data_IF_535357617597
#
_entry.id   IF_535357617597
#
_cell.length_a   1.000
_cell.length_b   1.000
_cell.length_c   1.000
_cell.angle_alpha   90.00
_cell.angle_beta   90.00
_cell.angle_gamma   90.00
#
_symmetry.space_group_name_H-M   'P 1'
#
loop_
_entity.id
_entity.type
_entity.pdbx_description
1 polymer ?
#
# COMPACT_ATOMS: atom_id res chain seq x y z
N UNK A 1 -12.49 45.06 9.62
CA UNK A 1 -13.57 43.85 8.27
C UNK A 1 -12.73 43.46 7.18
N UNK A 2 -11.13 44.50 6.71
CA UNK A 2 -11.25 43.58 6.03
C UNK A 2 -9.95 42.48 5.93
N UNK A 3 -9.07 42.67 7.07
CA UNK A 3 -8.60 41.64 7.38
C UNK A 3 -8.52 40.23 7.32
N UNK A 4 -10.00 39.81 7.90
CA UNK A 4 -10.92 38.45 8.00
C UNK A 4 -11.43 38.05 6.65
N UNK A 5 -11.63 39.15 5.88
CA UNK A 5 -11.93 38.67 4.41
C UNK A 5 -11.42 38.36 3.31
N UNK A 6 -9.89 38.68 3.64
CA UNK A 6 -8.60 38.09 2.97
C UNK A 6 -8.45 36.46 3.61
N UNK A 7 -8.41 36.01 4.73
CA UNK A 7 -8.67 34.99 5.05
C UNK A 7 -9.08 33.70 4.96
N UNK A 8 -10.44 34.22 4.96
CA UNK A 8 -11.47 33.23 4.20
C UNK A 8 -11.71 33.08 2.98
N UNK A 9 -11.25 34.02 1.69
CA UNK A 9 -10.74 33.56 0.81
C UNK A 9 -9.58 33.05 0.61
N UNK A 10 -8.66 33.38 0.75
CA UNK A 10 -7.30 32.43 1.56
C UNK A 10 -7.49 30.86 1.61
N UNK A 11 -8.16 30.28 2.45
CA UNK A 11 -8.67 29.23 3.00
C UNK A 11 -9.48 28.45 1.92
N UNK A 12 -10.73 29.10 1.40
CA UNK A 12 -11.73 29.14 0.27
C UNK A 12 -11.14 28.58 -0.94
N UNK A 13 -10.17 29.03 -1.24
CA UNK A 13 -8.95 28.59 -2.30
C UNK A 13 -8.54 27.87 -2.76
N UNK A 14 -7.70 27.79 -1.08
CA UNK A 14 -6.33 26.50 -0.87
C UNK A 14 -7.41 24.96 -0.21
N UNK A 15 -8.94 24.94 0.15
CA UNK A 15 -9.51 24.44 0.33
C UNK A 15 -10.17 23.75 -1.02
N UNK A 16 -10.49 24.83 -1.97
CA UNK A 16 -10.84 24.19 -3.53
C UNK A 16 -9.62 23.65 -4.16
N UNK A 17 -8.25 24.11 -4.04
CA UNK A 17 -7.56 24.12 -4.84
C UNK A 17 -7.09 22.80 -4.47
N UNK A 18 -7.15 22.06 -2.88
CA UNK A 18 -6.74 20.70 -2.54
C UNK A 18 -8.25 19.67 -2.89
N UNK A 19 -9.44 20.14 -2.50
CA UNK A 19 -10.81 19.29 -3.47
C UNK A 19 -9.92 18.76 -4.96
N UNK A 20 -10.03 19.88 -6.13
CA UNK A 20 -9.21 19.59 -7.08
C UNK A 20 -8.30 19.13 -7.52
N UNK A 21 -7.46 19.21 -6.57
CA UNK A 21 -6.14 18.24 -6.40
C UNK A 21 -6.21 16.78 -6.13
N UNK A 22 -7.14 16.49 -5.17
CA UNK A 22 -6.91 15.04 -4.24
C UNK A 22 -8.21 14.34 -5.90
N UNK A 23 -9.02 15.16 -6.55
CA UNK A 23 -10.31 14.89 -7.17
C UNK A 23 -9.27 14.86 -8.44
N UNK A 24 -8.07 15.56 -8.67
CA UNK A 24 -7.68 15.09 -10.35
C UNK A 24 -6.76 14.24 -9.79
N UNK A 25 -6.40 13.82 -8.78
CA UNK A 25 -5.02 12.81 -8.48
C UNK A 25 -5.69 11.51 -8.21
N UNK A 26 -7.00 11.46 -7.32
CA UNK A 26 -8.38 10.47 -7.83
C UNK A 26 -8.53 10.00 -9.07
N UNK A 27 -8.75 10.69 -9.89
CA UNK A 27 -9.13 10.32 -11.38
C UNK A 27 -7.94 10.29 -12.06
N UNK A 28 -7.13 10.82 -11.61
CA UNK A 28 -5.61 10.10 -12.37
C UNK A 28 -5.43 8.91 -12.12
N UNK A 29 -5.40 8.44 -10.71
CA UNK A 29 -5.52 7.07 -10.79
C UNK A 29 -6.35 6.61 -10.81
N UNK A 30 -7.60 6.70 -10.64
CA UNK A 30 -8.18 5.42 -11.18
C UNK A 30 -8.76 5.74 -13.05
N UNK A 31 -8.61 6.63 -13.56
CA UNK A 31 -8.92 6.85 -15.14
C UNK A 31 -7.69 6.59 -15.69
N UNK A 32 -6.78 7.87 -15.81
CA UNK A 32 -5.51 7.51 -16.20
C UNK A 32 -4.86 5.59 -16.48
N UNK A 33 -5.33 4.65 -15.53
CA UNK A 33 -5.46 3.53 -16.01
C UNK A 33 -6.20 3.03 -16.70
N UNK A 34 -7.74 3.36 -16.82
CA UNK A 34 -8.15 3.12 -17.95
C UNK A 34 -7.65 3.31 -19.21
N UNK A 35 -7.94 4.66 -19.69
CA UNK A 35 -7.08 5.09 -20.41
C UNK A 35 -6.07 4.38 -20.98
N UNK A 36 -4.87 4.47 -20.34
CA UNK A 36 -3.64 3.28 -20.71
C UNK A 36 -3.75 2.06 -21.10
N UNK A 37 -5.08 1.45 -20.17
CA UNK A 37 -4.91 -0.17 -20.44
C UNK A 37 -5.74 -0.02 -21.66
N UNK A 38 -6.87 0.82 -22.34
CA UNK A 38 -7.28 0.64 -23.54
C UNK A 38 -6.66 1.11 -24.91
N UNK A 39 -5.41 1.74 -24.56
CA UNK A 39 -4.48 1.81 -25.21
C UNK A 39 -3.50 0.54 -25.24
N UNK A 40 -3.14 0.03 -24.37
CA UNK A 40 -2.46 -1.12 -24.31
C UNK A 40 -2.94 -2.14 -24.35
N UNK A 41 -4.21 -2.44 -24.52
CA UNK A 41 -4.74 -4.19 -25.13
C UNK A 41 -5.23 -3.78 -26.60
N UNK A 42 -4.53 -2.48 -27.45
CA UNK A 42 -4.40 -2.76 -28.85
C UNK A 42 -2.96 -3.48 -28.95
N UNK A 43 -2.12 -3.45 -27.85
CA UNK A 43 -0.85 -4.07 -28.28
C UNK A 43 -0.51 -5.17 -27.58
N UNK A 44 -1.23 -5.81 -26.23
CA UNK A 44 -1.45 -6.77 -25.40
C UNK A 44 -2.59 -7.23 -25.20
N UNK A 45 -3.02 -8.15 -26.14
CA UNK A 45 -3.96 -8.56 -26.33
C UNK A 45 -4.41 -9.16 -24.81
N UNK A 46 -6.08 -9.25 -24.63
CA UNK A 46 -6.32 -9.96 -23.34
C UNK A 46 -6.11 -11.68 -23.68
N UNK A 47 -5.71 -12.23 -22.85
CA UNK A 47 -5.72 -13.77 -23.21
C UNK A 47 -6.67 -13.75 -21.95
N UNK A 48 -7.68 -14.61 -22.34
CA UNK A 48 -8.63 -15.44 -21.04
C UNK A 48 -8.48 -16.55 -20.41
N UNK A 49 -7.89 -16.23 -19.09
CA UNK A 49 -6.84 -17.78 -18.32
C UNK A 49 -8.12 -19.09 -18.36
N UNK A 50 -9.14 -18.48 -18.36
CA UNK A 50 -10.37 -20.22 -18.34
C UNK A 50 -10.82 -20.09 -19.82
N UNK A 51 -10.66 -19.70 -20.60
CA UNK A 51 -11.49 -19.52 -22.30
C UNK A 51 -9.99 -20.01 -22.77
N UNK A 52 -8.60 -20.17 -22.83
CA UNK A 52 -7.64 -20.19 -23.24
C UNK A 52 -6.28 -20.27 -22.52
N UNK A 53 -6.60 -21.60 -21.37
CA UNK A 53 -5.59 -21.50 -20.95
C UNK A 53 -4.25 -22.20 -21.05
N UNK A 54 -3.73 -22.62 -22.16
CA UNK A 54 -3.21 -23.19 -22.92
C UNK A 54 -2.33 -21.95 -23.44
N UNK A 55 -3.10 -20.92 -23.92
CA UNK A 55 -2.50 -19.88 -24.52
C UNK A 55 -1.63 -18.89 -23.41
N UNK A 56 -2.03 -18.82 -22.09
CA UNK A 56 -1.97 -18.11 -20.86
C UNK A 56 -0.78 -19.56 -20.45
N UNK A 57 -0.51 -20.74 -20.46
CA UNK A 57 0.89 -21.34 -20.10
C UNK A 57 1.64 -21.16 -21.19
N UNK A 58 1.75 -21.27 -22.34
CA UNK A 58 2.33 -20.92 -23.29
C UNK A 58 2.68 -19.11 -23.12
N UNK A 59 2.34 -18.12 -22.97
CA UNK A 59 2.95 -16.94 -22.46
C UNK A 59 3.33 -16.70 -21.26
N UNK A 60 3.03 -17.50 -20.23
CA UNK A 60 4.20 -18.02 -18.88
C UNK A 60 5.42 -18.18 -19.18
N UNK A 61 5.48 -19.26 -20.32
CA UNK A 61 6.71 -19.60 -20.50
C UNK A 61 7.65 -18.65 -21.20
N UNK A 62 7.05 -17.57 -21.94
CA UNK A 62 8.17 -16.55 -22.62
C UNK A 62 8.33 -15.32 -21.27
N UNK A 63 6.92 -15.16 -20.55
CA UNK A 63 6.80 -13.67 -19.89
C UNK A 63 7.53 -14.02 -18.72
N UNK A 64 7.67 -15.09 -17.89
CA UNK A 64 8.50 -15.76 -16.82
C UNK A 64 10.23 -15.46 -17.22
N UNK A 65 10.96 -15.53 -17.92
CA UNK A 65 12.35 -15.35 -18.13
C UNK A 65 12.58 -14.01 -18.58
N UNK A 66 11.65 -13.06 -18.92
CA UNK A 66 11.48 -11.71 -19.12
C UNK A 66 11.22 -11.21 -17.94
N UNK A 67 10.48 -11.68 -16.74
CA UNK A 67 9.84 -11.27 -15.55
C UNK A 67 11.05 -11.17 -14.82
N UNK A 68 12.21 -12.55 -14.74
CA UNK A 68 13.18 -12.91 -14.23
C UNK A 68 14.26 -11.74 -14.78
N UNK A 69 14.56 -11.46 -15.87
CA UNK A 69 15.67 -10.69 -16.53
C UNK A 69 15.27 -9.09 -15.77
N UNK A 70 14.08 -8.77 -15.85
CA UNK A 70 14.13 -7.52 -15.54
C UNK A 70 14.07 -6.84 -14.11
N UNK A 71 13.46 -8.21 -13.12
CA UNK A 71 14.23 -8.03 -11.85
C UNK A 71 15.47 -8.12 -11.54
N UNK A 72 15.98 -8.63 -12.15
CA UNK A 72 17.63 -8.73 -12.27
C UNK A 72 18.23 -7.15 -12.26
N UNK A 73 17.73 -7.25 -13.55
CA UNK A 73 18.43 -5.90 -14.42
C UNK A 73 18.29 -4.57 -13.17
N UNK A 74 16.83 -4.50 -12.45
CA UNK A 74 16.66 -3.87 -11.46
C UNK A 74 17.47 -3.85 -10.23
N UNK A 75 16.82 -5.04 -9.42
CA UNK A 75 18.20 -5.39 -8.22
C UNK A 75 19.77 -4.86 -8.95
N UNK A 76 20.26 -5.24 -10.04
CA UNK A 76 22.00 -4.69 -10.17
C UNK A 76 21.42 -2.65 -10.21
N UNK A 77 20.34 -2.30 -10.88
CA UNK A 77 20.26 -0.91 -10.87
C UNK A 77 20.53 -0.24 -9.53
N UNK A 78 19.54 -1.13 -8.52
CA UNK A 78 19.36 -0.32 -6.96
C UNK A 78 20.79 -0.76 -6.51
N UNK A 79 21.15 -1.70 -6.83
CA UNK A 79 22.75 -2.25 -5.92
C UNK A 79 23.70 -1.68 -6.48
N UNK A 80 23.92 -1.15 -8.16
CA UNK A 80 25.03 -0.27 -8.25
C UNK A 80 24.25 1.62 -7.83
N UNK A 81 23.39 1.58 -7.87
CA UNK A 81 23.31 2.66 -7.28
C UNK A 81 23.37 3.64 -5.72
N UNK A 82 23.53 2.18 -5.16
CA UNK A 82 23.62 2.14 -3.52
C UNK A 82 25.23 2.32 -3.96
N UNK A 83 25.55 1.34 -4.11
CA UNK A 83 27.66 1.02 -4.18
C UNK A 83 28.08 2.58 -4.70
N UNK A 84 27.31 2.73 -6.04
CA UNK A 84 28.79 4.33 -6.56
C UNK A 84 28.29 5.14 -6.22
N UNK A 85 27.07 5.34 -4.88
CA UNK A 85 26.45 6.55 -4.60
C UNK A 85 25.55 7.37 -5.61
N UNK A 86 25.50 6.98 -6.70
CA UNK A 86 24.21 7.37 -7.77
C UNK A 86 22.98 7.19 -7.59
N UNK A 87 22.43 8.38 -6.96
CA UNK A 87 21.01 8.20 -6.05
C UNK A 87 19.94 7.87 -7.33
N UNK A 88 20.20 9.01 -8.20
CA UNK A 88 19.00 8.59 -9.95
C UNK A 88 19.77 7.09 -10.12
N UNK A 89 20.12 6.50 -10.12
CA UNK A 89 19.92 4.90 -10.54
C UNK A 89 19.25 4.27 -9.60
N UNK A 90 19.46 4.62 -8.04
CA UNK A 90 18.55 3.61 -6.90
C UNK A 90 17.42 4.27 -7.09
N UNK A 91 16.90 5.41 -7.64
CA UNK A 91 15.84 5.93 -7.52
C UNK A 91 14.56 5.59 -8.87
N UNK A 92 15.72 5.43 -9.75
CA UNK A 92 14.93 4.79 -11.43
C UNK A 92 14.79 3.18 -10.99
N UNK A 93 15.85 2.31 -10.42
CA UNK A 93 15.33 1.09 -9.71
C UNK A 93 14.16 0.58 -9.01
N UNK A 94 14.13 2.07 -7.95
CA UNK A 94 13.20 1.49 -7.27
C UNK A 94 11.87 2.04 -7.55
N UNK A 95 11.64 3.12 -8.24
CA UNK A 95 10.58 3.48 -8.60
C UNK A 95 10.25 2.08 -10.05
N UNK A 96 11.16 1.88 -10.20
CA UNK A 96 10.60 0.14 -11.41
C UNK A 96 10.23 -0.46 -10.58
N UNK A 97 10.73 -1.42 -9.77
CA UNK A 97 10.33 -1.98 -9.07
C UNK A 97 9.25 -1.89 -8.23
N UNK A 98 8.46 -0.85 -7.85
CA UNK A 98 6.87 -0.13 -7.26
C UNK A 98 6.32 -0.11 -8.72
N UNK A 99 6.85 -0.46 -9.83
CA UNK A 99 5.83 -0.03 -10.84
C UNK A 99 4.47 -1.05 -11.03
N UNK A 100 4.86 -2.67 -10.40
CA UNK A 100 3.89 -3.42 -10.76
C UNK A 100 2.74 -3.67 -9.72
N UNK A 101 3.31 -2.55 -8.43
CA UNK A 101 1.93 -2.51 -7.31
C UNK A 101 0.92 -1.54 -7.60
N UNK A 102 1.16 -0.73 -9.15
CA UNK A 102 -0.04 -0.07 -9.54
C UNK A 102 -0.51 -0.97 -10.11
N UNK A 103 0.23 -1.80 -10.87
CA UNK A 103 -0.96 -2.83 -11.71
C UNK A 103 -1.71 -3.56 -11.60
N UNK A 104 -1.55 -4.13 -9.84
CA UNK A 104 -2.26 -5.12 -8.94
C UNK A 104 -3.35 -4.07 -8.34
N UNK A 105 -3.13 -3.00 -7.80
CA UNK A 105 -4.54 -1.98 -7.58
C UNK A 105 -5.48 -1.78 -8.42
N UNK A 106 -5.48 -1.96 -9.65
CA UNK A 106 -5.88 -1.41 -11.14
C UNK A 106 -6.91 -2.86 -11.34
N UNK A 107 -7.00 -3.52 -10.76
CA UNK A 107 -8.38 -4.71 -11.16
C UNK A 107 -9.03 -4.97 -11.71
N UNK A 108 -8.10 -4.78 -13.18
CA UNK A 108 -9.13 -4.79 -14.58
C UNK A 108 -8.76 -6.59 -15.38
N UNK A 109 -9.89 -6.85 -15.12
CA UNK A 109 -10.19 -8.31 -14.97
C UNK A 109 -9.39 -9.74 -16.08
N UNK A 110 -8.35 -8.93 -16.34
CA UNK A 110 -8.14 -9.48 -17.39
C UNK A 110 -6.01 -9.83 -16.66
N UNK A 111 -5.69 -10.97 -17.23
CA UNK A 111 -4.75 -11.74 -16.43
C UNK A 111 -3.59 -10.81 -16.80
N UNK A 112 -3.09 -10.16 -17.79
CA UNK A 112 -2.51 -9.03 -18.50
C UNK A 112 -2.33 -8.39 -19.27
N UNK A 113 -4.27 -7.81 -19.62
CA UNK A 113 -4.13 -6.74 -20.55
C UNK A 113 -4.06 -5.24 -20.06
N UNK A 114 -3.90 -4.52 -20.99
CA UNK A 114 -3.55 -2.86 -20.53
C UNK A 114 -2.37 -2.83 -19.98
N UNK A 115 -3.17 -2.11 -18.70
CA UNK A 115 -1.52 -1.91 -17.48
C UNK A 115 -1.50 -3.45 -16.58
N UNK A 116 -2.59 -4.25 -16.60
CA UNK A 116 -1.99 -5.35 -15.95
C UNK A 116 -0.22 -6.06 -16.30
N UNK A 117 0.29 -5.85 -17.71
CA UNK A 117 1.30 -5.96 -18.66
C UNK A 117 2.77 -5.24 -17.58
N UNK A 118 1.83 -4.10 -16.83
CA UNK A 118 3.21 -3.69 -15.52
C UNK A 118 3.76 -4.96 -14.52
N UNK A 119 2.03 -6.01 -14.28
CA UNK A 119 3.12 -7.07 -13.23
C UNK A 119 3.85 -8.08 -14.21
N UNK A 120 4.29 -8.07 -15.03
CA UNK A 120 4.87 -8.70 -15.99
C UNK A 120 6.16 -9.07 -15.13
N UNK A 121 6.85 -7.48 -14.13
CA UNK A 121 8.22 -7.64 -13.60
C UNK A 121 7.97 -8.85 -12.30
N UNK A 122 6.59 -8.62 -11.91
CA UNK A 122 6.33 -9.58 -10.94
C UNK A 122 5.65 -11.02 -10.75
N UNK A 123 5.68 -11.39 -12.71
CA UNK A 123 5.57 -12.92 -12.76
C UNK A 123 5.91 -14.00 -12.31
N UNK A 124 7.50 -13.99 -11.67
CA UNK A 124 8.54 -14.69 -11.37
C UNK A 124 8.28 -15.25 -9.93
N UNK A 125 7.14 -14.54 -9.26
CA UNK A 125 6.50 -14.30 -7.79
C UNK A 125 5.13 -14.76 -7.93
N UNK A 126 4.56 -15.46 -9.55
CA UNK A 126 3.43 -15.92 -9.24
C UNK A 126 3.15 -17.41 -9.28
N UNK A 127 4.55 -17.78 -9.15
CA UNK A 127 4.49 -19.15 -9.64
C UNK A 127 3.31 -20.49 -8.42
N UNK A 128 2.43 -20.93 -8.55
CA UNK A 128 1.57 -21.19 -7.93
C UNK A 128 2.17 -22.13 -7.10
N UNK A 129 3.28 -22.44 -7.40
CA UNK A 129 3.84 -23.38 -6.10
C UNK A 129 4.63 -22.89 -5.31
N UNK A 130 5.15 -21.68 -4.98
CA UNK A 130 5.49 -20.67 -4.22
C UNK A 130 4.78 -19.71 -4.16
N UNK A 131 3.69 -19.09 -4.25
CA UNK A 131 3.07 -18.22 -4.53
C UNK A 131 3.04 -17.09 -3.26
N UNK A 132 4.70 -16.49 -4.03
CA UNK A 132 5.74 -15.56 -2.99
C UNK A 132 4.72 -13.90 -3.13
N UNK A 133 3.32 -14.04 -3.29
CA UNK A 133 2.87 -12.86 -2.88
C UNK A 133 2.07 -12.87 -1.82
N UNK A 134 1.81 -14.00 -1.34
CA UNK A 134 1.15 -14.23 -0.32
C UNK A 134 2.23 -13.94 1.09
N UNK A 135 3.05 -13.83 0.72
CA UNK A 135 4.33 -13.21 2.26
C UNK A 135 3.52 -12.02 2.51
N UNK A 136 3.19 -11.29 1.90
CA UNK A 136 2.33 -10.00 2.68
C UNK A 136 0.74 -10.45 3.36
N UNK A 137 0.65 -11.52 3.62
CA UNK A 137 -0.64 -11.72 4.25
C UNK A 137 -0.69 -11.64 5.21
N UNK A 138 -0.29 -11.46 6.60
CA UNK A 138 0.22 -10.94 7.65
C UNK A 138 -0.74 -9.41 7.61
N UNK A 139 -1.00 -9.00 6.73
CA UNK A 139 -1.68 -7.46 6.20
C UNK A 139 -2.92 -7.46 6.75
N UNK A 140 -3.49 -9.40 6.44
CA UNK A 140 -4.75 -9.14 6.40
C UNK A 140 -5.12 -9.51 8.03
N UNK A 141 -3.95 -9.10 8.83
CA UNK A 141 -4.84 -9.24 10.21
C UNK A 141 -5.16 -8.90 11.08
N UNK A 142 -5.39 -7.55 11.17
CA UNK A 142 -6.05 -6.43 11.60
C UNK A 142 -7.74 -6.74 10.88
N UNK A 143 -7.67 -6.67 9.13
CA UNK A 143 -8.92 -7.20 8.71
C UNK A 143 -9.70 -8.46 9.63
N UNK A 144 -8.84 -9.72 9.35
CA UNK A 144 -9.28 -10.59 10.28
C UNK A 144 -9.76 -10.68 11.76
N UNK A 145 -9.02 -10.16 12.51
CA UNK A 145 -9.37 -9.51 14.21
C UNK A 145 -11.06 -8.61 13.75
N UNK A 146 -11.39 -7.90 13.38
CA UNK A 146 -12.12 -7.13 12.58
C UNK A 146 -13.65 -8.00 12.37
N UNK A 147 -12.98 -8.12 11.21
CA UNK A 147 -14.26 -9.32 10.45
C UNK A 147 -14.60 -11.10 11.41
N UNK A 148 -13.84 -11.51 11.55
CA UNK A 148 -14.26 -12.67 12.31
C UNK A 148 -15.08 -12.45 13.60
N UNK A 149 -15.41 -12.03 14.23
CA UNK A 149 -16.14 -11.72 15.01
C UNK A 149 -17.77 -11.67 14.96
N UNK A 150 -17.77 -10.86 13.41
CA UNK A 150 -18.96 -10.73 12.91
C UNK A 150 -19.73 -11.14 12.15
N UNK A 151 -19.07 -12.18 11.46
CA UNK A 151 -18.98 -13.30 10.99
C UNK A 151 -20.01 -14.52 11.91
N UNK A 152 -19.16 -14.87 12.84
CA UNK A 152 -19.32 -15.68 13.84
C UNK A 152 -20.91 -15.63 14.59
N UNK A 153 -21.06 -13.90 14.28
CA UNK A 153 -22.53 -13.78 14.30
C UNK A 153 -23.85 -13.88 13.27
N UNK A 154 -23.42 -14.81 12.20
CA UNK A 154 -24.40 -14.49 11.36
C UNK A 154 -23.79 -13.25 10.33
N UNK A 155 -23.13 -12.20 10.66
CA UNK A 155 -23.44 -11.03 9.53
C UNK A 155 -21.91 -10.83 8.85
N UNK A 156 -22.41 -10.64 7.69
CA UNK A 156 -20.91 -10.48 6.89
C UNK A 156 -20.86 -9.09 6.07
N UNK A 157 -19.48 -8.55 6.77
CA UNK A 157 -18.96 -7.16 6.63
C UNK A 157 -17.73 -7.02 5.91
N UNK A 158 -17.43 -7.58 5.30
CA UNK A 158 -16.05 -7.69 4.60
C UNK A 158 -15.87 -6.71 3.35
N UNK A 159 -17.20 -6.63 2.70
CA UNK A 159 -17.13 -5.03 1.69
C UNK A 159 -17.50 -3.73 2.65
N UNK A 160 -18.31 -3.99 3.88
CA UNK A 160 -18.08 -2.81 4.03
C UNK A 160 -16.81 -2.25 4.57
N UNK A 161 -15.87 -3.37 5.19
CA UNK A 161 -15.00 -2.74 5.88
C UNK A 161 -13.94 -2.52 4.61
N UNK A 162 -13.90 -2.71 3.62
CA UNK A 162 -13.03 -2.29 2.49
C UNK A 162 -13.74 -0.81 1.96
N UNK A 163 -15.10 -0.74 1.99
CA UNK A 163 -15.12 0.45 1.44
C UNK A 163 -15.08 1.65 2.54
N UNK A 164 -15.22 1.32 3.62
CA UNK A 164 -15.07 2.42 4.85
C UNK A 164 -13.32 2.61 4.66
N UNK A 165 -12.76 1.76 4.81
CA UNK A 165 -11.35 1.67 4.71
C UNK A 165 -10.74 3.01 3.74
N UNK A 166 -11.36 2.58 2.26
CA UNK A 166 -11.17 3.31 1.16
C UNK A 166 -11.75 4.56 1.26
N UNK A 167 -12.84 5.00 2.18
CA UNK A 167 -13.45 6.04 2.21
C UNK A 167 -12.74 7.42 3.39
N UNK A 168 -12.77 6.55 4.57
CA UNK A 168 -11.99 7.01 5.81
C UNK A 168 -10.68 7.51 5.02
N UNK A 169 -9.65 6.74 4.37
CA UNK A 169 -8.15 7.00 3.87
C UNK A 169 -8.33 8.24 3.42
N UNK A 170 -9.44 8.21 1.86
CA UNK A 170 -9.28 9.79 1.18
C UNK A 170 -9.37 10.32 2.22
N UNK A 171 -10.71 10.78 2.92
CA UNK A 171 -11.08 11.57 3.75
C UNK A 171 -9.88 11.95 4.49
N UNK A 172 -8.94 11.02 5.17
CA UNK A 172 -7.74 11.76 6.08
C UNK A 172 -6.85 12.46 4.83
N UNK A 173 -6.61 11.82 3.74
CA UNK A 173 -5.86 12.26 3.05
C UNK A 173 -5.98 13.52 2.49
N UNK A 174 -7.26 14.08 1.95
CA UNK A 174 -7.61 15.13 1.55
C UNK A 174 -7.56 16.26 2.88
N UNK A 175 -7.90 15.59 4.29
CA UNK A 175 -7.40 16.77 5.19
C UNK A 175 -6.24 16.80 5.67
N UNK A 176 -5.74 16.12 5.09
CA UNK A 176 -3.66 16.36 5.53
C UNK A 176 -3.33 16.94 4.12
N UNK A 177 -3.59 17.02 3.17
CA UNK A 177 -3.58 17.70 1.92
C UNK A 177 -3.75 19.09 2.30
N UNK A 178 -5.19 19.79 2.61
CA UNK A 178 -5.15 20.75 2.84
C UNK A 178 -5.10 21.73 3.91
N UNK A 179 -4.66 21.31 4.87
CA UNK A 179 -3.57 21.56 5.98
C UNK A 179 -2.26 21.87 6.09
N UNK A 180 -1.72 20.89 5.37
CA UNK A 180 -0.45 21.19 4.13
C UNK A 180 -0.39 21.95 3.17
N UNK A 181 -0.89 22.09 2.76
CA UNK A 181 -0.91 23.45 1.53
C UNK A 181 -1.37 24.65 2.12
N UNK A 182 -2.59 24.80 3.06
CA UNK A 182 -2.30 25.55 4.32
C UNK A 182 -1.09 26.05 4.76
N UNK A 183 -0.53 25.33 5.71
CA UNK A 183 0.83 25.95 6.03
C UNK A 183 1.98 25.94 5.28
N UNK A 184 1.88 25.44 3.64
CA UNK A 184 2.81 25.87 2.85
C UNK A 184 2.56 27.46 2.43
N UNK A 185 1.81 28.18 2.67
CA UNK A 185 0.77 29.44 2.03
C UNK A 185 0.99 30.15 3.06
N UNK A 186 0.83 29.94 4.42
CA UNK A 186 1.52 30.95 5.56
C UNK A 186 2.63 30.53 5.65
N UNK A 187 4.04 29.65 5.14
CA UNK A 187 5.60 29.92 5.35
C UNK A 187 5.62 29.31 6.59
N UNK A 188 4.96 27.82 6.93
CA UNK A 188 5.16 27.66 8.10
C UNK A 188 6.52 26.62 8.56
N UNK A 189 7.49 26.06 9.10
CA UNK A 189 7.74 25.38 8.88
C UNK A 189 7.63 23.95 9.30
N UNK A 190 6.70 24.30 10.96
CA UNK A 190 5.77 22.87 11.14
C UNK A 190 4.47 23.28 10.87
N UNK A 191 3.65 22.21 10.52
CA UNK A 191 2.12 22.12 10.16
C UNK A 191 1.48 21.11 11.23
N UNK A 192 0.88 22.10 12.38
CA UNK A 192 0.66 21.60 13.52
C UNK A 192 -0.77 21.30 13.98
N UNK A 193 -1.38 21.95 13.00
CA UNK A 193 -2.71 22.33 13.33
C UNK A 193 -3.93 20.99 12.33
N UNK A 194 -5.40 21.25 12.76
CA UNK A 194 -6.06 20.61 12.56
C UNK A 194 -5.75 18.57 12.54
N UNK A 195 -5.89 17.98 11.18
CA UNK A 195 -5.58 16.85 11.42
C UNK A 195 -4.49 16.47 12.22
N UNK A 196 -3.80 17.50 11.54
CA UNK A 196 -2.27 17.52 11.67
C UNK A 196 -1.57 17.66 13.87
N UNK A 197 -2.48 17.91 14.55
CA UNK A 197 -2.73 17.77 15.58
C UNK A 197 -3.33 16.44 16.33
N UNK A 198 -3.81 15.52 15.58
CA UNK A 198 -4.15 13.95 15.61
C UNK A 198 -2.83 13.22 15.41
N UNK A 199 -2.40 13.42 13.99
CA UNK A 199 -1.29 12.79 13.44
C UNK A 199 -0.19 13.50 12.44
N UNK A 200 0.85 13.08 12.80
CA UNK A 200 2.10 13.97 12.37
C UNK A 200 2.50 13.92 10.76
N UNK A 201 1.73 12.63 10.22
CA UNK A 201 1.45 12.23 8.83
C UNK A 201 0.16 11.45 8.45
N UNK A 202 -0.62 12.74 8.58
CA UNK A 202 -2.17 12.38 7.89
C UNK A 202 -2.19 11.99 6.82
N UNK A 203 -1.43 12.69 5.69
CA UNK A 203 -1.59 12.19 4.13
C UNK A 203 -0.80 10.64 4.07
N UNK A 204 0.01 10.46 4.75
CA UNK A 204 0.89 9.12 4.82
C UNK A 204 -0.01 7.94 5.43
N UNK A 205 -0.82 8.43 6.33
CA UNK A 205 -2.16 7.37 7.09
C UNK A 205 -2.80 7.16 6.18
N UNK A 206 -3.43 8.16 5.73
CA UNK A 206 -4.98 8.29 4.71
C UNK A 206 -4.53 7.96 2.94
N UNK A 207 -3.07 7.63 3.01
CA UNK A 207 -2.91 6.94 1.76
C UNK A 207 -2.39 5.14 1.90
N UNK A 208 -2.00 5.13 3.24
CA UNK A 208 -2.23 3.36 3.71
C UNK A 208 -3.25 3.22 3.57
N UNK A 209 -4.42 3.32 4.43
CA UNK A 209 -5.88 3.16 4.62
C UNK A 209 -5.84 3.01 3.66
N UNK A 210 -6.29 4.03 2.41
CA UNK A 210 -7.02 3.90 1.26
C UNK A 210 -6.65 2.87 0.50
N UNK A 211 -5.09 2.78 0.20
CA UNK A 211 -4.74 1.78 -0.60
C UNK A 211 -4.75 0.17 0.27
N UNK A 212 -4.94 0.29 1.75
CA UNK A 212 -5.61 -0.79 2.25
C UNK A 212 -6.70 -1.40 1.83
N UNK A 213 -7.38 -0.62 2.03
CA UNK A 213 -9.03 -0.56 1.74
C UNK A 213 -9.15 -0.71 -0.20
N UNK A 214 -8.77 -0.83 -0.76
CA UNK A 214 -8.44 -0.98 -2.34
C UNK A 214 -7.92 -2.88 -2.22
N UNK A 215 -7.02 -3.05 -1.38
CA UNK A 215 -6.32 -4.46 -1.70
C UNK A 215 -7.40 -5.10 -1.03
N UNK A 216 -7.99 -4.76 -0.23
CA UNK A 216 -9.12 -5.72 0.33
C UNK A 216 -10.14 -6.08 -0.14
N UNK A 217 -10.85 -4.98 -0.94
CA UNK A 217 -11.23 -4.94 -2.45
C UNK A 217 -11.11 -5.65 -3.22
N UNK A 218 -9.78 -5.53 -3.68
CA UNK A 218 -9.10 -6.30 -4.50
C UNK A 218 -8.93 -7.70 -4.41
N UNK A 219 -9.13 -8.14 -3.21
CA UNK A 219 -8.93 -9.74 -2.53
C UNK A 219 -10.35 -10.15 -2.54
N UNK A 220 -11.40 -9.19 -2.61
CA UNK A 220 -12.48 -9.56 -2.20
C UNK A 220 -12.92 -10.41 -3.55
N UNK A 221 -12.65 -9.58 -4.41
CA UNK A 221 -13.57 -9.54 -5.80
C UNK A 221 -13.43 -11.38 -6.32
N UNK A 222 -14.43 -12.18 -6.86
CA UNK A 222 -13.88 -13.46 -6.82
C UNK A 222 -13.66 -12.80 -8.15
N UNK A 223 -12.75 -13.83 -8.48
CA UNK A 223 -11.48 -13.26 -10.07
C UNK A 223 -13.06 -14.10 -11.08
N UNK A 224 -12.76 -14.25 -12.37
CA UNK A 224 -14.51 -14.44 -12.92
C UNK A 224 -13.71 -15.86 -13.56
N UNK A 225 -14.94 -16.79 -13.07
CA UNK A 225 -14.64 -17.85 -14.22
C UNK A 225 -13.58 -19.11 -13.67
N UNK A 226 -13.25 -18.71 -12.23
CA UNK A 226 -12.17 -19.92 -11.71
C UNK A 226 -10.61 -19.48 -12.06
N UNK A 227 -10.58 -17.90 -12.37
CA UNK A 227 -8.51 -18.00 -12.43
C UNK A 227 -8.36 -17.81 -10.96
N UNK A 228 -6.69 -17.28 -11.06
CA UNK A 228 -6.32 -16.96 -9.55
C UNK A 228 -6.28 -15.75 -9.16
N UNK A 229 -6.55 -14.87 -8.16
CA UNK A 229 -5.88 -13.53 -7.88
C UNK A 229 -4.74 -14.38 -7.38
N UNK A 230 -3.28 -13.62 -8.09
CA UNK A 230 -2.00 -13.48 -7.48
C UNK A 230 -2.07 -12.64 -6.26
N UNK A 231 -2.82 -12.31 -5.74
CA UNK A 231 -2.59 -11.53 -4.35
C UNK A 231 -1.98 -10.28 -4.72
N UNK A 232 -2.12 -9.06 -3.83
CA UNK A 232 -1.73 -8.00 -3.65
C UNK A 232 -1.01 -7.48 -2.47
N UNK A 233 -1.61 -8.84 -1.33
CA UNK A 233 -0.80 -8.22 -0.30
C UNK A 233 1.22 -7.70 -0.21
N UNK A 234 1.78 -8.73 -0.55
CA UNK A 234 3.44 -8.12 -0.50
C UNK A 234 3.42 -6.97 -0.90
N UNK A 235 3.31 -6.92 -1.91
CA UNK A 235 3.31 -5.24 -2.98
C UNK A 235 2.76 -4.21 -2.05
N UNK A 236 1.45 -4.41 -1.67
CA UNK A 236 1.31 -3.15 -0.52
C UNK A 236 1.63 -3.31 0.92
N UNK A 237 2.20 -4.39 1.37
CA UNK A 237 3.07 -5.05 2.16
C UNK A 237 4.25 -3.74 2.29
N UNK A 238 5.26 -3.83 1.30
CA UNK A 238 6.60 -3.16 1.14
C UNK A 238 6.28 -1.75 0.70
N UNK A 239 5.28 -1.31 0.08
CA UNK A 239 4.76 -0.07 -0.64
C UNK A 239 4.74 0.59 0.87
N UNK A 240 3.22 0.27 1.67
CA UNK A 240 3.12 0.89 3.46
C UNK A 240 5.08 0.93 4.26
N UNK A 241 5.94 0.05 4.26
CA UNK A 241 7.00 0.36 4.31
C UNK A 241 7.80 1.42 4.15
N UNK A 242 8.23 1.79 2.82
CA UNK A 242 8.74 2.59 2.36
C UNK A 242 7.49 3.91 2.43
N UNK A 243 6.36 3.72 2.46
CA UNK A 243 5.77 5.25 2.95
C UNK A 243 6.15 5.80 4.00
N UNK A 244 6.19 4.54 5.26
CA UNK A 244 6.68 4.89 6.66
C UNK A 244 7.84 5.15 6.85
N UNK A 245 8.79 4.46 5.95
CA UNK A 245 10.86 5.39 6.21
C UNK A 245 10.17 6.71 4.89
N UNK A 246 9.54 7.08 4.34
CA UNK A 246 9.52 8.20 3.70
C UNK A 246 9.21 9.26 4.80
N UNK A 247 8.00 9.33 6.18
CA UNK A 247 7.98 9.72 6.82
C UNK A 247 8.58 9.85 8.01
N UNK A 248 9.62 8.50 8.06
CA UNK A 248 10.53 8.72 9.33
C UNK A 248 11.86 9.47 8.61
N UNK A 249 11.43 9.38 7.39
CA UNK A 249 13.32 10.59 6.96
C UNK A 249 12.57 12.07 6.96
N UNK A 250 11.30 12.28 6.83
CA UNK A 250 11.06 13.36 7.32
C UNK A 250 11.00 14.26 8.29
N UNK A 251 10.83 12.95 9.52
CA UNK A 251 10.74 13.39 10.91
C UNK A 251 12.34 14.56 11.34
N UNK A 252 13.28 13.25 10.83
CA UNK A 252 14.57 13.84 10.98
C UNK A 252 14.85 15.30 10.33
N UNK A 253 14.50 14.79 9.14
CA UNK A 253 14.80 16.66 8.54
C UNK A 253 14.23 17.62 9.25
N UNK A 254 13.28 17.72 9.50
CA UNK A 254 12.14 18.43 10.21
C UNK A 254 12.83 18.92 12.00
N UNK A 255 13.44 17.71 12.31
CA UNK A 255 14.28 18.01 13.78
C UNK A 255 15.46 18.73 13.34
N UNK A 256 16.19 18.03 12.84
CA UNK A 256 17.04 19.21 12.05
C UNK A 256 16.88 20.61 11.82
N UNK A 257 15.93 20.74 11.08
CA UNK A 257 15.37 22.25 10.72
C UNK A 257 14.60 23.20 11.32
N UNK A 258 14.02 22.52 12.45
CA UNK A 258 12.85 23.43 13.44
C UNK A 258 12.80 22.68 15.04
N UNK A 259 14.37 22.11 15.53
CA UNK A 259 14.20 21.35 16.59
C UNK A 259 13.55 21.78 17.72
N UNK A 260 13.00 23.04 18.25
CA UNK A 260 12.45 23.33 19.11
C UNK A 260 11.27 23.20 18.94
N UNK A 261 10.68 23.38 18.25
CA UNK A 261 9.11 23.20 17.80
C UNK A 261 8.35 22.07 17.12
N UNK A 262 9.43 21.15 16.27
CA UNK A 262 9.20 20.15 16.48
C UNK A 262 9.00 19.15 17.40
N UNK A 263 9.89 19.25 18.25
CA UNK A 263 10.37 18.42 19.52
C UNK A 263 8.58 18.45 20.41
N UNK A 264 7.83 19.81 20.50
CA UNK A 264 7.21 20.13 21.13
C UNK A 264 5.80 19.56 21.03
N UNK A 265 5.78 19.91 19.82
CA UNK A 265 4.69 19.08 18.55
C UNK A 265 4.73 17.58 18.56
N UNK A 266 5.71 16.72 18.79
CA UNK A 266 6.15 15.08 18.78
C UNK A 266 5.55 14.59 20.15
N UNK A 267 5.13 15.63 21.12
CA UNK A 267 5.45 15.32 22.41
C UNK A 267 3.90 15.42 22.34
N UNK A 268 2.75 16.03 21.72
CA UNK A 268 1.47 16.03 21.64
C UNK A 268 0.71 15.21 20.40
N UNK A 269 1.27 15.05 19.33
CA UNK A 269 0.80 14.59 18.53
C UNK A 269 1.53 12.91 18.46
N UNK A 270 0.54 11.86 18.11
CA UNK A 270 1.67 10.24 17.40
C UNK A 270 2.07 10.77 16.09
N UNK A 271 2.86 9.70 15.80
CA UNK A 271 3.57 9.47 14.40
C UNK A 271 2.42 9.59 13.04
N UNK A 272 1.73 8.59 13.41
CA UNK A 272 0.68 8.31 12.47
C UNK A 272 -1.05 8.50 12.90
N UNK A 273 -0.88 7.42 13.97
CA UNK A 273 -1.93 7.15 14.65
C UNK A 273 -1.65 6.67 16.25
N UNK A 274 -2.43 7.09 17.23
CA UNK A 274 -2.38 6.51 18.79
C UNK A 274 -2.34 5.23 18.54
N UNK A 275 -1.01 4.52 18.74
CA UNK A 275 -1.05 3.49 19.81
C UNK A 275 -0.61 3.21 21.04
N UNK A 276 -1.49 1.67 21.93
CA UNK A 276 -0.89 1.30 22.87
C UNK A 276 0.64 1.38 22.93
N UNK A 277 1.40 1.53 24.40
CA UNK A 277 2.57 1.67 24.80
C UNK A 277 3.29 0.54 24.54
N UNK A 278 2.22 -0.60 24.61
CA UNK A 278 2.79 -2.13 24.69
C UNK A 278 3.36 -2.15 23.50
N UNK A 279 2.26 -1.99 22.25
CA UNK A 279 2.26 -1.85 20.84
C UNK A 279 3.51 -1.03 20.55
N UNK A 280 3.81 0.16 20.99
CA UNK A 280 4.72 0.75 20.47
C UNK A 280 6.55 0.39 21.03
N UNK A 281 6.13 -0.36 22.13
CA UNK A 281 7.38 -1.16 22.83
C UNK A 281 8.10 -2.38 21.96
N UNK A 282 6.89 -2.91 21.44
CA UNK A 282 6.89 -4.56 20.75
C UNK A 282 7.33 -3.90 19.29
N UNK A 283 6.89 -2.91 18.32
CA UNK A 283 6.68 -2.87 17.26
C UNK A 283 8.34 -2.26 17.18
N UNK A 284 9.10 -1.22 18.23
CA UNK A 284 10.33 -0.81 17.91
C UNK A 284 10.94 -1.36 18.71
N UNK A 285 10.75 -2.45 19.37
CA UNK A 285 11.96 -3.44 19.74
C UNK A 285 13.03 -4.08 18.87
N UNK A 286 12.85 -4.55 17.64
CA UNK A 286 13.24 -5.45 16.70
C UNK A 286 14.73 -4.04 15.57
N UNK A 287 14.13 -2.88 15.73
CA UNK A 287 14.67 -2.12 15.56
C UNK A 287 15.64 -1.44 16.46
N UNK A 288 15.19 -0.93 17.99
CA UNK A 288 16.46 -1.01 19.13
C UNK A 288 17.24 -1.86 19.24
N UNK A 289 17.19 -3.19 18.77
CA UNK A 289 18.25 -4.58 19.02
C UNK A 289 19.35 -4.46 18.08
N UNK A 290 18.74 -4.10 16.72
CA UNK A 290 19.49 -3.88 15.85
C UNK A 290 20.64 -2.00 15.71
N UNK A 291 19.60 -1.27 16.25
CA UNK A 291 20.42 -0.21 16.16
C UNK A 291 21.15 0.63 17.26
N UNK A 292 21.03 0.03 18.20
CA UNK A 292 21.31 0.36 19.67
C UNK A 292 20.26 1.87 19.84
N UNK A 293 19.14 2.09 19.60
CA UNK A 293 19.08 3.82 19.46
C UNK A 293 17.44 3.31 19.11
N UNK A 294 16.43 4.83 19.70
CA UNK A 294 15.39 4.55 19.29
C UNK A 294 14.55 4.84 17.93
N UNK A 295 15.30 5.60 17.44
CA UNK A 295 15.23 5.81 15.51
C UNK A 295 16.40 5.66 14.80
N UNK A 296 16.09 5.41 13.10
CA UNK A 296 17.00 5.31 12.19
C UNK A 296 17.74 7.16 12.08
N UNK A 297 18.70 7.44 11.93
CA UNK A 297 19.05 8.91 11.67
C UNK A 297 20.03 9.09 10.19
N UNK A 298 20.65 8.07 10.06
CA UNK A 298 21.33 7.79 8.97
C UNK A 298 20.70 7.10 7.65
N UNK A 299 21.21 7.34 6.28
CA UNK A 299 20.60 6.26 4.98
C UNK A 299 21.12 4.69 5.81
N UNK A 300 21.89 4.41 6.25
CA UNK A 300 22.03 2.96 6.52
C UNK A 300 21.51 2.57 7.40
N UNK A 301 21.12 3.44 8.41
CA UNK A 301 20.37 3.24 9.34
C UNK A 301 18.76 3.04 9.25
N UNK A 302 18.44 3.27 8.04
CA UNK A 302 16.78 3.83 7.37
C UNK A 302 17.19 2.55 6.55
N UNK A 303 18.07 2.20 5.91
CA UNK A 303 18.07 0.82 4.94
C UNK A 303 17.92 -0.75 5.99
N UNK A 304 18.56 -0.46 6.93
CA UNK A 304 18.69 -1.95 7.83
C UNK A 304 17.30 -1.82 8.98
N UNK A 305 16.57 -0.33 9.11
CA UNK A 305 15.17 -0.58 9.84
C UNK A 305 14.22 -1.23 8.68
N UNK A 306 14.30 -0.49 7.03
CA UNK A 306 13.59 -1.18 6.34
C UNK A 306 13.59 -2.65 5.88
N UNK A 307 15.06 -3.35 5.80
CA UNK A 307 15.23 -4.92 5.62
C UNK A 307 14.58 -5.51 7.75
N UNK A 308 15.26 -4.59 8.33
CA UNK A 308 14.29 -5.95 9.68
C UNK A 308 12.89 -5.73 9.42
N UNK A 309 12.38 -4.83 9.23
CA UNK A 309 10.94 -4.63 9.29
C UNK A 309 10.38 -5.63 8.10
N UNK A 310 10.75 -5.27 6.75
CA UNK A 310 10.28 -6.19 5.46
C UNK A 310 10.95 -8.02 5.92
N UNK A 311 11.82 -8.32 6.17
CA UNK A 311 12.41 -9.68 6.61
C UNK A 311 11.31 -10.05 7.73
N UNK A 312 10.93 -9.33 9.29
CA UNK A 312 9.96 -9.73 10.12
C UNK A 312 8.93 -9.93 9.67
N UNK A 313 7.98 -8.85 8.93
CA UNK A 313 6.78 -9.18 8.22
C UNK A 313 6.60 -10.23 6.73
N UNK A 314 7.29 -10.37 6.32
CA UNK A 314 7.09 -11.65 5.41
C UNK A 314 7.14 -12.68 6.28
N UNK A 315 8.67 -13.03 7.24
CA UNK A 315 8.70 -14.11 8.04
C UNK A 315 6.96 -14.27 8.64
N UNK A 316 6.56 -13.30 9.77
CA UNK A 316 5.48 -13.32 10.05
C UNK A 316 4.07 -13.79 8.97
N UNK A 317 4.13 -13.45 8.05
CA UNK A 317 3.51 -14.33 7.21
C UNK A 317 3.41 -15.66 6.76
N UNK A 318 4.53 -16.09 7.13
CA UNK A 318 5.00 -17.60 6.64
C UNK A 318 3.79 -18.58 6.70
N UNK A 319 2.91 -18.48 8.51
CA UNK A 319 1.81 -19.37 8.45
C UNK A 319 0.69 -19.03 7.65
N UNK A 320 0.82 -18.30 6.73
CA UNK A 320 -0.52 -18.20 5.61
C UNK A 320 -0.12 -18.80 4.51
N UNK A 321 1.49 -18.78 4.37
CA UNK A 321 1.87 -19.56 3.25
C UNK A 321 2.34 -21.06 3.16
N UNK A 322 2.17 -21.36 4.73
CA UNK A 322 3.18 -23.03 4.98
C UNK A 322 1.91 -23.51 5.22
N UNK A 323 1.16 -22.95 5.76
CA UNK A 323 -0.60 -23.78 5.83
C UNK A 323 -1.59 -23.56 5.22
N UNK A 324 -1.38 -22.87 3.87
CA UNK A 324 -2.32 -22.35 2.64
C UNK A 324 -3.71 -21.69 3.31
N UNK A 325 -3.32 -21.12 4.22
CA UNK A 325 -4.22 -20.34 4.84
C UNK A 325 -4.37 -18.68 4.03
N UNK A 326 -6.09 -18.32 4.03
CA UNK A 326 -7.16 -18.92 3.82
C UNK A 326 -7.58 -20.04 2.57
N UNK A 327 -7.77 -21.28 3.22
CA UNK A 327 -7.52 -22.02 2.53
C UNK A 327 -9.12 -21.86 1.28
N UNK A 328 -9.24 -22.96 -0.01
CA UNK A 328 -10.38 -22.85 -1.18
C UNK A 328 -9.44 -21.58 -2.06
N UNK A 329 -10.51 -20.25 -2.67
CA UNK A 329 -10.34 -19.34 -3.28
C UNK A 329 -9.62 -18.39 -2.71
N UNK A 330 -9.12 -18.57 -1.48
CA UNK A 330 -8.38 -17.71 -0.30
C UNK A 330 -8.62 -16.57 0.47
N UNK A 331 -8.42 -14.98 0.06
CA UNK A 331 -9.25 -14.34 0.80
C UNK A 331 -10.91 -13.58 0.08
N UNK A 332 -11.11 -13.80 -0.75
CA UNK A 332 -11.99 -13.77 -1.73
C UNK A 332 -13.15 -14.98 -1.17
N UNK A 333 -12.89 -15.47 -0.22
CA UNK A 333 -14.07 -17.02 -0.12
C UNK A 333 -13.53 -16.40 1.63
N UNK A 334 -12.91 -16.15 2.39
CA UNK A 334 -12.77 -16.06 3.82
C UNK A 334 -13.64 -14.77 4.19
N UNK A 335 -14.23 -15.32 5.58
CA UNK A 335 -14.43 -16.64 6.65
C UNK A 335 -15.17 -17.63 5.73
N UNK A 336 -16.02 -17.68 5.09
CA UNK A 336 -17.12 -18.45 4.55
C UNK A 336 -16.99 -19.79 4.01
N UNK A 337 -15.22 -20.07 3.69
CA UNK A 337 -15.10 -21.33 3.46
C UNK A 337 -14.60 -22.13 4.67
N UNK A 338 -15.02 -22.99 5.20
CA UNK A 338 -14.44 -23.90 6.57
C UNK A 338 -14.84 -25.21 6.07
N UNK A 339 -13.96 -25.80 5.63
CA UNK A 339 -13.91 -27.18 5.26
C UNK A 339 -14.80 -27.72 6.42
N UNK A 340 -16.18 -28.88 6.12
CA UNK A 340 -16.76 -29.54 7.05
C UNK A 340 -17.54 -29.10 7.82
N UNK A 341 -17.60 -27.14 8.06
CA UNK A 341 -18.74 -26.96 8.24
C UNK A 341 -19.68 -26.36 6.87
N UNK A 342 -20.94 -27.04 6.75
CA UNK A 342 -22.15 -27.10 5.57
C UNK A 342 -22.80 -24.92 6.26
N UNK A 343 -21.90 -23.99 4.74
CA UNK A 343 -22.41 -23.41 5.13
C UNK A 343 -23.72 -22.50 5.23
N UNK A 344 -23.93 -21.43 5.64
CA UNK A 344 -25.46 -20.77 6.11
C UNK A 344 -26.40 -20.84 4.35
N UNK A 345 -27.28 -21.77 4.65
CA UNK A 345 -28.12 -22.23 3.16
C UNK A 345 -28.46 -20.78 2.59
N UNK A 346 -27.29 -20.15 1.60
CA UNK A 346 -28.52 -19.21 1.11
C UNK A 346 -29.44 -19.49 0.37
N UNK A 347 -30.60 -19.20 0.91
CA UNK A 347 -32.11 -19.76 -0.15
C UNK A 347 -31.78 -18.45 -1.11
N UNK A 348 -31.52 -19.22 -2.10
CA UNK A 348 -31.91 -18.26 -3.60
C UNK A 348 -33.48 -17.44 -3.53
#
# INVERSE_FOLDING_TARGET
>A
MELTRSRTGLLAGISLLAVVFTVALTFATLQLPVVLGNWLSKYFPDIHPVIEPERVAEFMTVARPIGYACLAVIAILIVAGIVTGKRKLSILGSLAFFLPTFGYFFASMFFLAGLSILRVLFIPFWDPSANLMNFGDISYLAYMALVYPFWLGGIDIREVVAWVAIGIGLFIFVLGTIAWFYGKAQKRKTVDFWIYRHSRHPQYLGFIIWSYGVMLFAAQQMVPMGGSNPGASLPWLLTSLVIIWIALAEENKMRREDNAAYVQYTAHAPFMFPIPKFISTVATFPMKLVLKKNRPETGKEFLATFAVYATLLILLSSPFVLLDFPAGIGWSDWPGFVPGIPGPIMNL
#
